data_IF_915636623109
#
_entry.id   IF_915636623109
#
_cell.length_a   1.000
_cell.length_b   1.000
_cell.length_c   1.000
_cell.angle_alpha   90.00
_cell.angle_beta   90.00
_cell.angle_gamma   90.00
#
_symmetry.space_group_name_H-M   'P 1'
#
loop_
_entity.id
_entity.type
_entity.pdbx_description
1 polymer ?
#
# COMPACT_ATOMS: atom_id res chain seq x y z
N UNK A 1 -35.97 -8.44 9.47
CA UNK A 1 -34.22 -9.12 10.12
C UNK A 1 -33.25 -9.09 8.77
N UNK A 2 -32.75 -7.82 8.63
CA UNK A 2 -32.17 -8.20 7.28
C UNK A 2 -30.62 -8.50 7.39
N UNK A 3 -30.56 -9.20 6.98
CA UNK A 3 -28.44 -9.78 7.60
C UNK A 3 -27.82 -8.28 6.84
N UNK A 4 -26.81 -7.74 7.33
CA UNK A 4 -25.96 -6.78 6.81
C UNK A 4 -24.86 -7.65 6.31
N UNK A 5 -24.06 -7.85 4.99
CA UNK A 5 -23.49 -8.81 4.62
C UNK A 5 -22.23 -7.46 4.63
N UNK A 6 -20.88 -7.96 5.34
CA UNK A 6 -20.07 -7.50 5.23
C UNK A 6 -19.02 -6.83 4.75
N UNK A 7 -18.74 -5.49 4.89
CA UNK A 7 -17.38 -4.54 4.67
C UNK A 7 -16.14 -4.39 5.46
N UNK A 8 -15.74 -5.92 5.72
CA UNK A 8 -14.25 -6.30 5.98
C UNK A 8 -13.10 -5.73 5.04
N UNK A 9 -12.62 -4.88 5.39
CA UNK A 9 -11.57 -4.38 4.42
C UNK A 9 -10.14 -5.03 4.50
N UNK A 10 -10.14 -6.23 5.10
CA UNK A 10 -9.19 -6.58 5.30
C UNK A 10 -9.14 -8.03 3.72
N UNK A 11 -7.93 -7.85 2.84
CA UNK A 11 -7.66 -8.70 1.78
C UNK A 11 -7.05 -10.30 2.03
N UNK A 12 -7.43 -10.89 3.23
CA UNK A 12 -7.15 -11.85 3.74
C UNK A 12 -8.27 -12.80 3.16
N UNK A 13 -8.03 -14.12 2.59
CA UNK A 13 -8.76 -15.07 2.07
C UNK A 13 -9.03 -16.18 2.76
N UNK A 14 -10.24 -16.83 3.59
CA UNK A 14 -10.93 -17.91 4.43
C UNK A 14 -11.64 -18.67 3.27
N UNK A 15 -11.97 -20.04 3.68
CA UNK A 15 -12.84 -20.76 3.42
C UNK A 15 -14.72 -20.24 3.42
N UNK A 16 -15.14 -19.64 2.41
CA UNK A 16 -16.00 -18.71 2.38
C UNK A 16 -15.99 -17.48 1.38
N UNK A 17 -14.92 -17.01 0.56
CA UNK A 17 -14.63 -16.06 -0.02
C UNK A 17 -15.56 -15.76 -1.44
N UNK A 18 -15.51 -14.93 -1.66
CA UNK A 18 -16.39 -14.25 -3.00
C UNK A 18 -15.25 -15.01 -4.31
N UNK A 19 -15.33 -16.07 -5.02
CA UNK A 19 -14.56 -16.11 -5.78
C UNK A 19 -14.05 -15.14 -6.71
N UNK A 20 -14.65 -14.05 -6.94
CA UNK A 20 -14.04 -12.88 -7.89
C UNK A 20 -13.07 -12.60 -7.33
N UNK A 21 -13.25 -11.83 -5.11
CA UNK A 21 -12.79 -11.53 -4.75
C UNK A 21 -11.56 -12.00 -4.65
N UNK A 22 -11.36 -13.58 -4.27
CA UNK A 22 -9.88 -14.60 -4.36
C UNK A 22 -8.99 -14.18 -5.95
N UNK A 23 -10.17 -14.31 -6.94
CA UNK A 23 -9.28 -13.98 -7.90
C UNK A 23 -8.46 -12.75 -8.25
N UNK A 24 -9.26 -11.87 -8.05
CA UNK A 24 -8.59 -10.08 -7.79
C UNK A 24 -7.27 -10.29 -6.77
N UNK A 25 -7.64 -10.82 -5.72
CA UNK A 25 -6.80 -10.53 -4.30
C UNK A 25 -5.16 -12.14 -5.09
N UNK A 26 -5.38 -13.15 -5.95
CA UNK A 26 -4.21 -13.76 -6.21
C UNK A 26 -3.74 -12.77 -7.55
N UNK A 27 -4.13 -11.97 -8.21
CA UNK A 27 -3.93 -11.37 -9.31
C UNK A 27 -2.79 -9.88 -9.09
N UNK A 28 -3.82 -9.55 -8.13
CA UNK A 28 -2.84 -8.26 -7.36
C UNK A 28 -1.41 -9.10 -6.41
N UNK A 29 -2.01 -9.71 -5.85
CA UNK A 29 -0.36 -10.01 -4.78
C UNK A 29 0.44 -10.48 -5.82
N UNK A 30 0.81 -10.72 -7.30
CA UNK A 30 1.36 -11.29 -8.11
C UNK A 30 1.85 -10.30 -8.89
N UNK A 31 1.26 -8.87 -8.70
CA UNK A 31 1.84 -7.45 -9.94
C UNK A 31 0.96 -7.93 -11.23
N UNK A 32 -0.31 -8.58 -11.05
CA UNK A 32 -1.35 -8.64 -12.28
C UNK A 32 -2.39 -7.62 -11.77
N UNK A 33 -2.07 -6.22 -11.91
CA UNK A 33 -2.93 -5.20 -11.26
C UNK A 33 -4.18 -4.77 -12.53
N UNK A 34 -3.78 -5.22 -13.93
CA UNK A 34 -4.25 -5.03 -14.96
C UNK A 34 -5.44 -5.93 -15.03
N UNK A 35 -5.31 -6.88 -15.03
CA UNK A 35 -5.78 -8.23 -15.22
C UNK A 35 -7.22 -8.29 -14.05
N UNK A 36 -6.73 -8.27 -12.44
CA UNK A 36 -7.38 -7.75 -11.59
C UNK A 36 -8.26 -6.69 -11.79
N UNK A 37 -8.03 -5.50 -12.05
CA UNK A 37 -8.92 -4.26 -12.47
C UNK A 37 -10.07 -4.97 -13.37
N UNK A 38 -9.18 -5.64 -14.64
CA UNK A 38 -10.61 -6.04 -15.83
C UNK A 38 -11.32 -7.25 -15.19
N UNK A 39 -11.25 -7.58 -13.96
CA UNK A 39 -12.18 -8.48 -13.25
C UNK A 39 -13.36 -7.67 -12.63
N UNK A 40 -13.60 -6.05 -12.46
CA UNK A 40 -14.23 -5.37 -11.79
C UNK A 40 -14.77 -4.21 -12.66
N UNK A 41 -16.00 -4.31 -13.13
CA UNK A 41 -16.85 -3.80 -13.81
C UNK A 41 -17.45 -2.74 -12.85
N UNK A 42 -17.02 -1.15 -13.46
CA UNK A 42 -17.11 -0.27 -12.58
C UNK A 42 -18.65 -0.08 -12.64
N UNK A 43 -19.51 -0.71 -12.27
CA UNK A 43 -20.79 -0.20 -12.63
C UNK A 43 -21.82 0.18 -11.00
N UNK A 44 -21.06 -0.09 -10.21
CA UNK A 44 -21.05 1.00 -8.72
C UNK A 44 -20.08 1.52 -8.19
N UNK A 45 -19.86 2.38 -6.66
CA UNK A 45 -19.06 3.25 -6.61
C UNK A 45 -17.90 2.15 -5.48
N UNK A 46 -18.30 1.15 -4.77
CA UNK A 46 -17.61 0.21 -4.77
C UNK A 46 -16.75 -0.49 -5.77
N UNK A 47 -17.15 -1.06 -6.61
CA UNK A 47 -16.38 -1.84 -7.84
C UNK A 47 -15.52 -1.46 -8.59
N UNK A 48 -15.95 0.25 -8.48
CA UNK A 48 -15.02 1.75 -9.57
C UNK A 48 -13.59 1.93 -8.43
N UNK A 49 -14.09 1.94 -6.96
CA UNK A 49 -13.51 2.35 -5.75
C UNK A 49 -12.15 1.54 -6.06
N UNK A 50 -12.25 0.00 -5.68
CA UNK A 50 -11.91 -1.21 -5.91
C UNK A 50 -10.52 -1.43 -7.36
N UNK A 51 -11.28 -1.32 -8.08
CA UNK A 51 -10.70 -0.97 -9.61
C UNK A 51 -9.54 -0.22 -9.72
N UNK A 52 -10.09 1.25 -8.95
CA UNK A 52 -9.00 2.66 -8.71
C UNK A 52 -7.67 2.12 -8.35
N UNK A 53 -8.17 1.70 -7.14
CA UNK A 53 -7.17 0.93 -5.59
C UNK A 53 -6.06 0.68 -6.56
N UNK A 54 -6.56 -0.62 -7.57
CA UNK A 54 -5.49 -1.59 -8.37
C UNK A 54 -4.82 -1.00 -9.01
N UNK A 55 -5.24 0.27 -10.04
CA UNK A 55 -4.86 0.83 -10.94
C UNK A 55 -3.51 1.84 -10.60
N UNK A 56 -3.88 2.40 -9.19
CA UNK A 56 -2.95 3.69 -7.88
C UNK A 56 -1.90 2.83 -7.89
N UNK A 57 -1.81 1.33 -7.20
CA UNK A 57 -1.07 0.26 -6.68
C UNK A 57 -0.09 -0.53 -7.86
N UNK A 58 -0.52 -0.48 -9.01
CA UNK A 58 -0.05 -0.52 -10.17
C UNK A 58 0.71 0.64 -10.77
N UNK A 59 0.54 1.81 -10.84
CA UNK A 59 1.45 3.24 -10.89
C UNK A 59 2.51 3.05 -9.92
N UNK A 60 2.16 3.10 -8.32
CA UNK A 60 3.03 2.95 -7.55
C UNK A 60 4.20 1.75 -7.90
N UNK A 61 3.90 0.97 -8.03
CA UNK A 61 4.72 -0.45 -8.42
C UNK A 61 5.75 -0.23 -10.05
N UNK A 62 4.92 0.13 -10.88
CA UNK A 62 5.83 0.09 -12.10
C UNK A 62 5.62 0.99 -12.77
N UNK A 63 5.56 2.24 -12.32
CA UNK A 63 5.79 3.69 -12.69
C UNK A 63 5.54 3.78 -14.10
N UNK A 64 4.08 3.21 -14.42
CA UNK A 64 3.39 2.87 -15.44
C UNK A 64 1.60 2.96 -14.89
N UNK A 65 0.81 3.08 -16.12
CA UNK A 65 -0.40 3.28 -16.09
C UNK A 65 -1.34 4.30 -15.40
N UNK A 66 -0.32 5.33 -15.90
CA UNK A 66 -1.09 6.85 -14.62
C UNK A 66 -2.44 7.31 -15.51
N UNK A 67 -2.55 7.14 -16.81
CA UNK A 67 -4.02 7.55 -17.59
C UNK A 67 -4.81 6.52 -17.32
N UNK A 68 -4.66 5.10 -17.45
CA UNK A 68 -5.63 4.22 -16.98
C UNK A 68 -6.37 4.38 -15.38
N UNK A 69 -5.55 4.85 -14.43
CA UNK A 69 -5.35 5.07 -13.09
C UNK A 69 -6.31 6.13 -13.18
N UNK A 70 -6.53 7.33 -13.84
CA UNK A 70 -7.03 8.49 -13.82
C UNK A 70 -8.58 8.64 -14.28
N UNK A 71 -8.72 7.52 -15.29
CA UNK A 71 -10.02 7.41 -15.60
C UNK A 71 -10.44 6.46 -14.78
N UNK A 72 -10.23 5.85 -14.27
CA UNK A 72 -10.97 4.82 -13.21
C UNK A 72 -11.20 5.40 -12.33
N UNK A 73 -10.91 6.18 -11.79
CA UNK A 73 -10.56 7.13 -11.00
C UNK A 73 -11.98 8.28 -10.98
N UNK A 74 -12.02 8.52 -12.40
CA UNK A 74 -13.00 9.57 -12.78
C UNK A 74 -14.28 8.62 -12.85
N UNK A 75 -14.41 7.55 -13.07
CA UNK A 75 -15.44 7.22 -13.18
C UNK A 75 -16.23 6.61 -11.82
N UNK A 76 -14.60 6.78 -10.74
CA UNK A 76 -15.31 6.33 -9.67
C UNK A 76 -15.59 7.60 -8.94
N UNK A 77 -15.19 8.74 -8.96
CA UNK A 77 -15.83 10.06 -8.93
C UNK A 77 -17.41 10.49 -8.89
N UNK A 78 -17.32 10.06 -9.99
CA UNK A 78 -19.06 10.44 -10.67
C UNK A 78 -19.78 9.23 -9.62
N UNK A 79 -19.50 7.95 -9.70
CA UNK A 79 -20.34 6.77 -8.85
C UNK A 79 -20.66 7.33 -7.57
N UNK A 80 -19.93 7.97 -7.00
CA UNK A 80 -19.95 8.44 -5.23
C UNK A 80 -21.04 9.63 -5.32
N UNK A 81 -21.59 9.07 -4.79
CA UNK A 81 -23.10 9.97 -3.86
C UNK A 81 -22.95 9.86 -2.25
N UNK A 82 -22.75 9.18 -1.50
CA UNK A 82 -22.48 9.01 -0.22
C UNK A 82 -21.32 10.04 0.26
N UNK A 83 -21.15 10.76 1.33
CA UNK A 83 -19.83 11.36 2.10
C UNK A 83 -19.00 9.95 1.60
N UNK A 84 -19.08 8.85 2.64
CA UNK A 84 -18.45 7.36 2.66
C UNK A 84 -17.46 7.12 1.29
N UNK A 85 -18.40 6.93 0.37
CA UNK A 85 -18.17 7.15 -1.15
C UNK A 85 -17.28 8.02 -1.68
N UNK A 86 -17.49 9.36 -1.43
CA UNK A 86 -16.89 10.91 -1.64
C UNK A 86 -15.54 10.62 -0.75
N UNK A 87 -15.14 10.62 0.27
CA UNK A 87 -14.46 10.53 1.14
C UNK A 87 -13.29 9.34 0.64
N UNK A 88 -13.54 8.29 0.05
CA UNK A 88 -13.12 6.89 -0.27
C UNK A 88 -12.57 7.53 -1.62
N UNK A 89 -13.21 7.86 -2.91
CA UNK A 89 -12.56 7.89 -3.84
C UNK A 89 -11.74 9.34 -3.87
N UNK A 90 -11.85 10.70 -3.05
CA UNK A 90 -10.72 11.40 -2.61
C UNK A 90 -9.56 11.01 -1.43
N UNK A 91 -9.87 9.89 -1.18
CA UNK A 91 -8.88 9.15 -0.64
C UNK A 91 -7.76 8.66 -1.90
N UNK A 92 -8.81 8.01 -2.84
CA UNK A 92 -7.67 7.63 -3.67
C UNK A 92 -6.82 8.96 -4.74
N UNK A 93 -7.89 9.78 -4.42
CA UNK A 93 -6.87 11.25 -5.53
C UNK A 93 -5.86 11.56 -5.04
N UNK A 94 -5.97 11.20 -3.76
CA UNK A 94 -5.06 11.16 -2.76
C UNK A 94 -3.67 10.44 -2.80
N UNK A 95 -3.92 9.30 -2.91
CA UNK A 95 -2.96 8.27 -3.38
C UNK A 95 -2.10 8.38 -4.96
N UNK A 96 -3.49 8.70 -5.70
CA UNK A 96 -2.79 8.72 -6.97
C UNK A 96 -1.91 10.00 -6.92
N UNK A 97 -2.44 10.99 -6.68
CA UNK A 97 -1.23 12.45 -6.46
C UNK A 97 -0.47 12.31 -6.05
N UNK A 98 0.32 11.49 -4.98
CA UNK A 98 1.23 11.45 -4.08
C UNK A 98 2.32 10.39 -4.71
N UNK A 99 1.51 9.46 -5.06
CA UNK A 99 2.71 8.73 -6.37
C UNK A 99 2.99 9.14 -7.29
N UNK A 100 2.17 10.24 -8.18
CA UNK A 100 2.84 10.97 -9.74
C UNK A 100 4.10 11.84 -8.72
N UNK A 101 3.88 12.68 -7.85
CA UNK A 101 5.07 13.20 -7.09
C UNK A 101 6.31 12.75 -7.13
N UNK A 102 6.19 11.47 -6.02
CA UNK A 102 7.27 10.57 -5.58
C UNK A 102 7.93 9.93 -6.41
N UNK A 103 7.55 9.67 -7.44
CA UNK A 103 7.78 9.15 -8.94
C UNK A 103 8.05 10.32 -9.85
N UNK A 104 7.78 11.55 -9.99
CA UNK A 104 9.03 12.65 -10.40
C UNK A 104 7.90 12.76 -11.85
N UNK A 105 6.65 12.02 -12.14
CA UNK A 105 5.82 12.46 -13.05
C UNK A 105 5.35 13.57 -13.57
N UNK A 106 4.64 13.87 -12.01
CA UNK A 106 4.40 15.40 -12.04
C UNK A 106 4.02 15.62 -10.62
N UNK A 107 4.16 17.05 -10.25
CA UNK A 107 4.40 17.65 -8.74
C UNK A 107 2.41 17.12 -8.82
N UNK A 108 2.28 16.99 -7.95
CA UNK A 108 0.90 16.89 -7.66
C UNK A 108 0.60 16.90 -5.95
N UNK A 109 1.57 17.40 -5.32
CA UNK A 109 1.97 18.21 -3.78
C UNK A 109 0.78 18.61 -3.15
N UNK A 110 0.41 19.25 -3.49
CA UNK A 110 -0.91 20.25 -2.88
C UNK A 110 -2.10 19.22 -3.00
N UNK A 111 -2.18 18.86 -4.37
CA UNK A 111 -3.66 18.12 -4.70
C UNK A 111 -3.29 17.09 -4.01
N UNK A 112 -2.45 15.97 -3.47
CA UNK A 112 -2.49 14.81 -2.32
C UNK A 112 -3.26 15.84 -1.45
N UNK A 113 -2.21 16.59 -0.69
CA UNK A 113 -2.75 17.20 0.25
C UNK A 113 -4.28 17.80 0.41
N UNK A 114 -4.37 18.18 -0.26
CA UNK A 114 -6.26 18.63 -0.51
C UNK A 114 -6.99 17.30 -0.53
N UNK A 115 -6.94 16.73 -1.42
CA UNK A 115 -7.61 15.37 -1.56
C UNK A 115 -7.58 14.20 0.12
N UNK A 116 -7.01 13.96 -0.04
CA UNK A 116 -6.28 13.74 1.49
C UNK A 116 -7.21 14.54 3.18
N UNK A 117 -7.28 15.89 3.13
CA UNK A 117 -8.19 16.61 3.83
C UNK A 117 -9.21 16.44 3.54
N UNK A 118 -9.42 16.53 2.35
CA UNK A 118 -11.14 16.19 2.07
C UNK A 118 -11.39 14.61 2.65
N UNK A 119 -10.66 13.95 2.04
CA UNK A 119 -11.12 12.02 2.25
C UNK A 119 -10.96 12.61 3.86
N UNK A 120 -10.72 13.27 4.72
CA UNK A 120 -10.35 13.02 6.46
C UNK A 120 -11.87 13.81 7.04
N UNK A 121 -12.29 14.78 6.22
CA UNK A 121 -13.50 15.93 6.90
C UNK A 121 -14.74 14.72 6.15
N UNK A 122 -14.46 13.60 5.58
CA UNK A 122 -15.96 12.86 4.91
C UNK A 122 -15.93 11.70 5.50
N UNK A 123 -14.55 11.12 5.53
CA UNK A 123 -14.26 9.70 6.08
C UNK A 123 -14.51 9.95 7.88
N UNK A 124 -15.52 8.96 8.71
CA UNK A 124 -15.98 9.07 9.89
C UNK A 124 -14.64 8.49 10.63
N UNK A 125 -13.96 8.78 11.85
CA UNK A 125 -13.09 8.38 12.13
C UNK A 125 -13.10 6.67 12.56
N UNK A 126 -14.25 5.75 12.78
CA UNK A 126 -14.48 4.69 13.22
C UNK A 126 -14.85 4.24 12.27
N UNK A 127 -14.77 4.52 10.66
CA UNK A 127 -15.25 4.37 9.71
C UNK A 127 -14.24 3.18 9.16
N UNK A 128 -14.02 2.04 8.88
CA UNK A 128 -12.96 1.09 8.15
C UNK A 128 -11.94 1.46 7.22
N UNK A 129 -12.77 2.65 6.08
CA UNK A 129 -11.58 3.18 5.29
C UNK A 129 -10.87 4.60 6.00
N UNK A 130 -10.77 4.56 7.21
CA UNK A 130 -10.14 5.99 7.93
C UNK A 130 -8.49 4.95 8.46
N UNK A 131 -8.61 3.65 8.36
CA UNK A 131 -6.55 3.71 9.04
C UNK A 131 -6.19 3.10 7.67
N UNK A 132 -6.90 3.13 6.64
CA UNK A 132 -6.25 3.64 4.89
C UNK A 132 -5.79 5.06 4.49
N UNK A 133 -6.73 5.80 5.27
CA UNK A 133 -6.46 7.20 4.94
C UNK A 133 -5.93 7.67 6.11
N UNK A 134 -5.37 7.27 7.42
CA UNK A 134 -3.95 7.47 8.26
C UNK A 134 -2.72 7.07 7.75
N UNK A 135 -2.59 5.98 7.07
CA UNK A 135 -1.54 5.47 6.31
C UNK A 135 -1.18 6.50 5.24
N UNK A 136 -2.15 6.47 4.11
CA UNK A 136 -1.55 7.67 2.70
C UNK A 136 -1.13 8.94 3.85
N UNK A 137 -1.76 9.69 4.73
CA UNK A 137 -1.61 10.75 4.96
C UNK A 137 -0.14 10.64 6.31
N UNK A 138 0.10 9.50 6.26
CA UNK A 138 1.45 9.45 6.97
C UNK A 138 2.33 9.30 5.64
N UNK A 139 2.30 8.48 4.76
CA UNK A 139 2.91 8.42 3.16
C UNK A 139 3.07 10.03 3.16
N UNK A 140 2.48 10.76 2.88
CA UNK A 140 2.41 12.29 2.38
C UNK A 140 3.83 13.16 3.35
N UNK A 141 3.00 12.75 4.82
CA UNK A 141 4.33 13.05 6.11
C UNK A 141 5.54 13.29 5.98
N UNK A 142 6.03 11.58 5.50
CA UNK A 142 7.21 10.98 5.63
C UNK A 142 7.91 11.45 4.44
N UNK A 143 7.41 11.56 3.25
CA UNK A 143 7.97 11.21 1.79
C UNK A 143 8.26 12.51 1.00
N UNK A 144 6.91 14.01 1.49
CA UNK A 144 6.53 15.20 0.77
C UNK A 144 6.89 16.39 1.90
N UNK A 145 6.44 16.01 2.94
CA UNK A 145 6.57 17.62 3.84
C UNK A 145 8.28 16.82 4.97
N UNK A 146 8.37 15.61 4.53
CA UNK A 146 9.64 15.23 5.60
C UNK A 146 9.65 15.39 6.90
N UNK A 147 8.67 15.15 7.90
CA UNK A 147 8.10 14.99 9.11
C UNK A 147 7.55 13.61 9.45
N UNK A 148 8.77 13.26 9.47
CA UNK A 148 8.69 11.86 10.71
C UNK A 148 8.15 11.70 11.91
N UNK A 149 7.69 13.01 12.83
CA UNK A 149 6.96 12.57 13.87
C UNK A 149 5.46 12.79 13.54
N UNK A 150 5.01 13.64 12.33
CA UNK A 150 3.46 13.76 11.79
C UNK A 150 3.36 12.17 10.97
N UNK A 151 4.48 11.91 10.24
CA UNK A 151 4.39 10.30 10.38
C UNK A 151 4.36 9.13 10.81
N UNK A 152 4.93 9.27 11.91
CA UNK A 152 4.61 8.36 13.02
C UNK A 152 3.54 7.97 13.83
N UNK A 153 3.05 9.27 13.84
CA UNK A 153 1.78 9.38 14.86
C UNK A 153 0.62 9.09 13.73
N UNK A 154 0.73 9.22 12.41
CA UNK A 154 -0.65 9.01 11.42
C UNK A 154 -0.41 7.33 11.22
N UNK A 155 1.18 6.53 10.85
CA UNK A 155 1.01 5.36 10.99
C UNK A 155 0.55 5.01 12.28
N UNK A 156 0.81 5.10 13.61
CA UNK A 156 0.40 4.51 15.06
C UNK A 156 -1.10 4.60 14.51
N UNK A 157 -1.70 5.73 14.28
CA UNK A 157 -3.23 5.44 14.36
C UNK A 157 -3.89 4.69 12.86
N UNK A 158 -3.36 4.01 11.66
CA UNK A 158 -3.38 3.34 10.75
C UNK A 158 -3.01 2.12 11.66
N UNK A 159 -2.55 1.80 12.16
CA UNK A 159 -1.57 0.77 13.20
C UNK A 159 -2.85 -0.03 13.78
N UNK A 160 -3.10 1.12 14.54
CA UNK A 160 -4.78 0.61 15.49
C UNK A 160 -5.48 0.64 14.70
N UNK A 161 -6.43 1.48 13.37
CA UNK A 161 -7.22 0.71 12.66
C UNK A 161 -7.24 -0.68 12.08
N UNK A 162 -5.86 -0.65 11.77
CA UNK A 162 -5.58 -1.73 10.61
C UNK A 162 -6.29 -3.07 11.75
N UNK A 163 -5.46 -3.35 13.13
CA UNK A 163 -5.60 -4.07 14.27
C UNK A 163 -7.31 -3.72 14.35
N UNK A 164 -7.84 -2.96 14.84
CA UNK A 164 -9.42 -3.02 15.04
C UNK A 164 -10.49 -3.40 13.70
N UNK A 165 -9.72 -3.64 12.94
CA UNK A 165 -11.13 -3.77 11.86
C UNK A 165 -10.35 -5.11 10.72
N UNK A 166 -8.97 -5.93 11.65
CA UNK A 166 -8.57 -7.16 11.02
C UNK A 166 -8.22 -6.86 9.49
N UNK A 167 -7.72 -6.04 9.37
CA UNK A 167 -6.45 -5.73 8.31
C UNK A 167 -5.18 -6.28 7.76
N UNK A 168 -4.69 -7.43 7.92
CA UNK A 168 -3.29 -7.77 8.06
C UNK A 168 -2.49 -7.46 7.13
N UNK A 169 -3.14 -6.71 6.03
CA UNK A 169 -2.60 -5.84 4.86
C UNK A 169 -1.31 -4.75 4.98
N UNK A 170 -2.86 -3.94 5.48
CA UNK A 170 -2.35 -3.03 6.13
C UNK A 170 -1.94 -2.51 7.30
N UNK A 171 -1.74 -3.69 8.13
CA UNK A 171 -0.89 -3.65 9.29
C UNK A 171 0.41 -3.91 9.36
N UNK A 172 0.90 -5.05 8.01
CA UNK A 172 1.97 -5.14 7.64
C UNK A 172 2.85 -4.01 6.56
N UNK A 173 2.01 -3.32 5.98
CA UNK A 173 2.50 -1.74 5.59
C UNK A 173 3.05 -0.70 6.89
N UNK A 174 1.92 -0.59 8.05
CA UNK A 174 2.42 0.24 9.32
C UNK A 174 3.79 -0.48 9.69
N UNK A 175 3.45 -1.48 10.06
CA UNK A 175 4.99 -2.54 10.50
C UNK A 175 5.84 -1.78 9.95
N UNK A 176 6.02 -2.00 8.49
CA UNK A 176 7.38 -1.77 7.71
C UNK A 176 7.79 -0.23 7.80
N UNK A 177 6.73 0.83 7.81
CA UNK A 177 6.79 2.23 7.64
C UNK A 177 7.43 2.24 9.17
N UNK A 178 6.69 1.97 10.20
CA UNK A 178 7.33 2.24 11.37
C UNK A 178 8.57 2.02 11.96
N UNK A 179 8.88 0.36 11.48
CA UNK A 179 10.67 0.01 11.54
C UNK A 179 10.95 0.89 10.64
N UNK A 180 10.89 1.53 9.73
CA UNK A 180 11.86 2.89 8.80
C UNK A 180 12.33 3.79 9.68
N UNK A 181 11.15 4.20 10.31
CA UNK A 181 11.46 5.47 11.00
C UNK A 181 12.46 5.07 12.34
N UNK A 182 11.92 3.79 13.16
CA UNK A 182 12.64 3.47 14.14
C UNK A 182 14.16 3.28 13.52
N UNK A 183 14.34 2.03 12.50
CA UNK A 183 16.24 2.43 11.82
C UNK A 183 16.81 3.61 11.68
N UNK A 184 15.49 4.45 11.20
CA UNK A 184 16.52 5.94 10.95
C UNK A 184 16.77 6.86 12.01
N UNK A 185 16.35 6.32 13.01
CA UNK A 185 16.20 6.61 14.92
C UNK A 185 17.49 6.09 15.54
N UNK A 186 18.69 4.92 15.08
CA UNK A 186 19.33 4.22 15.27
C UNK A 186 18.86 3.06 16.48
N UNK A 187 17.05 2.46 16.45
CA UNK A 187 16.80 1.89 16.86
C UNK A 187 16.37 0.63 16.32
N UNK A 188 17.79 -0.31 16.06
CA UNK A 188 17.55 -1.47 15.65
C UNK A 188 16.71 -2.46 16.20
N UNK A 189 16.66 -2.63 17.37
CA UNK A 189 15.78 -4.11 17.65
C UNK A 189 14.29 -3.51 17.22
N UNK A 190 13.41 -2.90 17.46
CA UNK A 190 12.70 -2.28 17.11
C UNK A 190 11.77 -2.41 15.38
N UNK A 191 13.07 -1.83 14.97
CA UNK A 191 13.57 -1.72 13.42
C UNK A 191 13.12 -3.57 12.73
N UNK A 192 14.57 -4.25 12.81
CA UNK A 192 14.11 -5.80 13.22
C UNK A 192 13.23 -6.22 13.34
N UNK A 193 12.41 -5.70 14.80
CA UNK A 193 11.45 -6.52 15.08
C UNK A 193 9.92 -6.26 13.63
N UNK A 194 10.04 -5.12 13.81
CA UNK A 194 8.97 -4.29 12.98
C UNK A 194 8.84 -4.97 11.42
N UNK A 195 10.34 -4.83 11.06
CA UNK A 195 10.39 -5.72 9.59
C UNK A 195 10.44 -7.07 9.25
N UNK A 196 10.36 -7.79 10.49
CA UNK A 196 10.01 -9.01 11.07
C UNK A 196 8.64 -9.53 10.66
N UNK A 197 7.70 -8.91 11.49
CA UNK A 197 6.52 -8.59 11.48
C UNK A 197 5.60 -8.70 10.20
N UNK A 198 6.48 -6.89 9.83
CA UNK A 198 6.08 -7.19 8.13
C UNK A 198 6.16 -7.86 7.23
N UNK A 199 7.16 -8.84 7.15
CA UNK A 199 7.58 -9.52 6.35
C UNK A 199 7.06 -11.13 6.57
N UNK A 200 6.77 -11.26 8.44
CA UNK A 200 5.40 -12.79 8.44
C UNK A 200 4.49 -12.78 7.98
N UNK A 201 3.49 -11.26 8.31
CA UNK A 201 2.41 -11.36 7.19
C UNK A 201 2.05 -11.35 5.82
N UNK A 202 3.32 -10.99 5.02
CA UNK A 202 3.19 -10.36 3.86
C UNK A 202 3.07 -12.02 3.45
N UNK A 203 4.29 -12.79 3.96
CA UNK A 203 4.17 -14.55 3.38
C UNK A 203 2.81 -14.92 4.09
N UNK A 204 2.51 -15.07 5.20
CA UNK A 204 1.36 -15.66 5.42
C UNK A 204 0.40 -15.42 4.62
N UNK A 205 -0.05 -14.06 3.85
CA UNK A 205 -0.96 -13.19 3.09
C UNK A 205 -0.53 -14.11 1.54
N UNK A 206 0.21 -14.75 1.56
CA UNK A 206 0.80 -14.65 0.04
C UNK A 206 1.05 -13.48 -0.90
N UNK A 207 1.38 -12.36 -0.26
CA UNK A 207 1.24 -11.40 -1.13
C UNK A 207 2.61 -10.73 -1.43
N UNK A 208 3.23 -11.50 -2.31
CA UNK A 208 4.50 -11.63 -3.18
C UNK A 208 4.93 -10.89 -3.69
N UNK A 209 3.74 -9.51 -3.98
CA UNK A 209 4.40 -8.43 -4.82
C UNK A 209 5.47 -7.19 -3.94
N UNK A 210 4.59 -7.16 -2.33
CA UNK A 210 5.40 -7.09 -1.19
C UNK A 210 6.39 -7.64 -0.11
N UNK A 211 6.47 -9.33 -1.07
CA UNK A 211 7.82 -9.75 0.08
C UNK A 211 8.87 -9.14 -0.28
N UNK A 212 9.20 -8.93 -1.85
CA UNK A 212 10.83 -8.78 -1.81
C UNK A 212 11.17 -7.38 -1.13
N UNK A 213 10.61 -6.37 -1.41
CA UNK A 213 10.91 -4.89 -0.51
C UNK A 213 10.74 -5.27 1.13
N UNK A 214 9.48 -6.11 1.57
CA UNK A 214 9.87 -6.27 2.99
C UNK A 214 11.55 -7.20 3.52
N UNK A 215 11.78 -8.56 2.38
CA UNK A 215 12.87 -8.56 2.79
C UNK A 215 14.42 -7.65 2.88
N UNK A 216 14.44 -6.71 1.56
CA UNK A 216 15.20 -5.80 1.52
C UNK A 216 15.54 -4.69 2.72
N UNK A 217 13.88 -4.71 3.22
CA UNK A 217 13.68 -3.79 4.56
C UNK A 217 14.50 -4.58 5.83
N UNK A 218 14.22 -5.61 5.67
CA UNK A 218 14.62 -6.51 7.48
C UNK A 218 16.45 -6.42 6.80
N UNK A 219 17.00 -6.88 5.49
CA UNK A 219 18.31 -7.15 5.20
C UNK A 219 18.94 -5.29 6.05
N UNK A 220 18.10 -4.67 5.62
CA UNK A 220 18.93 -2.98 6.38
C UNK A 220 18.50 -2.73 7.48
N UNK A 221 17.87 -3.52 8.67
CA UNK A 221 18.22 -3.62 10.16
C UNK A 221 19.03 -4.80 10.55
N UNK A 222 19.80 -5.30 10.03
CA UNK A 222 20.35 -6.93 9.77
C UNK A 222 21.76 -6.65 9.66
N UNK A 223 22.99 -7.55 10.18
CA UNK A 223 24.39 -7.55 10.11
C UNK A 223 24.70 -9.02 8.84
N UNK A 224 25.75 -8.74 8.30
CA UNK A 224 25.83 -10.30 7.48
C UNK A 224 26.35 -11.59 8.59
N UNK A 225 26.09 -12.07 7.87
CA UNK A 225 25.92 -12.83 6.99
C UNK A 225 24.32 -12.74 6.34
N UNK A 226 23.25 -12.29 7.05
CA UNK A 226 22.50 -12.51 7.16
C UNK A 226 21.68 -11.34 6.11
N UNK A 227 21.93 -10.22 5.96
CA UNK A 227 21.55 -9.05 5.23
C UNK A 227 21.76 -9.76 3.67
N UNK A 228 23.05 -10.39 3.50
CA UNK A 228 23.19 -10.67 2.08
C UNK A 228 22.19 -11.54 1.79
N UNK A 229 22.11 -12.73 2.41
CA UNK A 229 20.84 -14.13 2.24
C UNK A 229 19.64 -13.41 2.43
N UNK A 230 18.89 -12.54 2.84
CA UNK A 230 17.61 -11.84 2.46
C UNK A 230 18.03 -10.85 1.60
N UNK A 231 18.92 -9.96 0.98
CA UNK A 231 18.90 -9.58 0.13
C UNK A 231 19.07 -10.47 -1.55
N UNK A 232 19.45 -11.65 -1.61
CA UNK A 232 19.43 -12.80 -2.20
C UNK A 232 17.88 -13.24 -2.75
N UNK A 233 17.09 -13.34 -1.81
CA UNK A 233 15.77 -14.29 -1.88
C UNK A 233 15.32 -12.67 -2.07
N UNK A 234 15.49 -11.36 -2.18
CA UNK A 234 14.52 -10.45 -2.60
C UNK A 234 14.94 -10.49 -4.07
N UNK A 235 16.27 -10.61 -4.65
CA UNK A 235 16.87 -10.69 -5.60
C UNK A 235 15.72 -11.91 -6.75
N UNK A 236 15.68 -13.10 -5.79
CA UNK A 236 14.66 -14.29 -7.12
C UNK A 236 13.79 -13.67 -6.90
N UNK A 237 12.90 -13.74 -6.00
CA UNK A 237 11.31 -13.13 -5.71
C UNK A 237 10.75 -11.60 -7.24
N UNK A 238 11.92 -10.56 -7.29
CA UNK A 238 11.87 -9.56 -7.78
C UNK A 238 12.09 -10.03 -9.81
N UNK A 239 12.97 -11.22 -9.74
CA UNK A 239 13.25 -11.35 -10.60
C UNK A 239 12.06 -12.64 -11.21
N UNK A 240 11.47 -13.25 -10.61
CA UNK A 240 10.15 -14.04 -10.57
C UNK A 240 9.09 -12.97 -10.90
N UNK A 241 9.03 -12.03 -10.51
CA UNK A 241 7.90 -11.07 -10.95
C UNK A 241 8.43 -9.72 -11.95
N UNK A 242 9.27 -10.67 -12.58
CA UNK A 242 9.74 -9.40 -13.73
C UNK A 242 10.28 -8.27 -13.67
N UNK A 243 10.42 -8.11 -12.91
CA UNK A 243 11.65 -6.84 -11.91
C UNK A 243 10.53 -5.96 -11.75
N UNK A 244 9.67 -5.98 -10.77
CA UNK A 244 8.76 -5.45 -10.34
C UNK A 244 8.73 -5.40 -8.97
N UNK A 245 8.36 -4.64 -7.72
CA UNK A 245 8.20 -2.78 -8.44
C UNK A 245 9.78 -2.53 -9.03
N UNK A 246 9.65 -1.65 -9.97
CA UNK A 246 10.84 -1.04 -10.50
C UNK A 246 12.03 -0.39 -9.21
N UNK A 247 11.37 0.25 -8.52
CA UNK A 247 12.22 1.34 -7.78
C UNK A 247 13.13 0.25 -6.84
N UNK A 248 12.86 -1.24 -6.63
CA UNK A 248 13.50 -2.06 -5.97
C UNK A 248 14.74 -2.17 -6.55
N UNK A 249 15.16 -2.22 -7.68
CA UNK A 249 16.43 -2.40 -8.12
C UNK A 249 17.69 -1.93 -8.09
N UNK A 250 17.43 -0.27 -7.26
CA UNK A 250 18.54 0.29 -7.03
C UNK A 250 19.05 -0.21 -5.79
N UNK A 251 18.08 -1.01 -4.75
CA UNK A 251 18.48 -1.34 -3.52
C UNK A 251 19.29 -2.98 -3.71
N UNK A 252 18.44 -3.33 -4.98
CA UNK A 252 19.00 -4.59 -5.17
C UNK A 252 20.64 -4.93 -6.03
N UNK A 253 21.11 -3.93 -6.28
CA UNK A 253 22.19 -3.34 -6.80
C UNK A 253 23.55 -4.34 -6.17
N UNK A 254 24.16 -4.59 -6.83
CA UNK A 254 25.34 -5.40 -5.92
C UNK A 254 26.52 -3.71 -5.47
N UNK A 255 27.13 -3.79 -4.62
CA UNK A 255 27.43 -2.76 -4.35
C UNK A 255 28.90 -2.23 -4.90
N UNK A 256 28.62 -1.07 -5.69
CA UNK A 256 30.04 -1.31 -6.37
C UNK A 256 31.40 -1.38 -6.29
N UNK A 257 32.15 -2.08 -6.60
CA UNK A 257 32.84 -3.02 -6.56
C UNK A 257 33.93 -1.75 -6.58
N UNK A 258 34.45 -1.81 -5.32
CA UNK A 258 35.47 -0.59 -4.87
C UNK A 258 37.15 -0.88 -5.58
N UNK A 259 37.24 -0.32 -7.17
CA UNK A 259 38.27 -0.38 -7.57
C UNK A 259 39.54 0.07 -6.41
#
# INVERSE_FOLDING_TARGET
MAHSAMAGSGWGTTEGDDPLQTAVWRLRSRACWADAAALLEPVTAAAALQRTALLVERCLYTEQGWADAEDALRTAEALAHSDEERGAAACERGQLAYAATVHGVRDRADEARAALGRAAALVPPGAAGRALLDFRRGLLAENLTRSPQAARAAYRRAHAGATAHADPLLQSFTWRHLAGLALREGELAEARHGFGESLRIREELGYLVGTAPALVSLADAESEPEASRLREEARRLFKLLGGVPTWLARHLAPPAATA
#
